data_IF_346576958238
#
_entry.id   IF_346576958238
#
_cell.length_a   1.000
_cell.length_b   1.000
_cell.length_c   1.000
_cell.angle_alpha   90.00
_cell.angle_beta   90.00
_cell.angle_gamma   90.00
#
_symmetry.space_group_name_H-M   'P 1'
#
loop_
_entity.id
_entity.type
_entity.pdbx_description
1 polymer ?
#
# COMPACT_ATOMS: atom_id res chain seq x y z
N UNK A 1 -9.59 -5.34 -16.72
CA UNK A 1 -9.03 -6.38 -15.23
C UNK A 1 -7.63 -6.34 -15.10
N UNK A 2 -6.71 -7.35 -16.13
CA UNK A 2 -5.26 -7.26 -15.48
C UNK A 2 -4.49 -5.74 -15.77
N UNK A 3 -5.08 -4.93 -16.50
CA UNK A 3 -4.36 -3.75 -16.96
C UNK A 3 -5.14 -2.66 -16.12
N UNK A 4 -5.96 -2.77 -15.53
CA UNK A 4 -6.81 -1.77 -14.21
C UNK A 4 -5.90 -2.00 -13.09
N UNK A 5 -5.94 -3.00 -12.84
CA UNK A 5 -4.57 -3.45 -11.77
C UNK A 5 -3.29 -3.14 -11.46
N UNK A 6 -2.38 -3.20 -12.50
CA UNK A 6 -1.33 -2.26 -13.09
C UNK A 6 -1.56 -0.99 -12.98
N UNK A 7 -2.13 -0.50 -13.39
CA UNK A 7 -2.61 1.25 -13.17
C UNK A 7 -2.58 1.83 -11.66
N UNK A 8 -3.41 0.66 -11.09
CA UNK A 8 -3.14 1.18 -9.60
C UNK A 8 -2.28 0.78 -8.89
N UNK A 9 -1.21 -0.07 -8.77
CA UNK A 9 0.16 -0.32 -8.42
C UNK A 9 0.72 0.77 -8.62
N UNK A 10 1.24 1.00 -9.84
CA UNK A 10 2.28 1.82 -10.66
C UNK A 10 1.13 3.93 -9.88
N UNK A 11 0.16 3.59 -9.60
CA UNK A 11 -0.51 5.21 -8.96
C UNK A 11 -0.06 5.11 -7.47
N UNK A 12 -0.66 3.94 -6.73
CA UNK A 12 0.29 3.57 -5.28
C UNK A 12 1.31 3.83 -4.84
N UNK A 13 2.50 3.09 -6.02
CA UNK A 13 4.01 3.33 -6.16
C UNK A 13 4.51 4.94 -6.09
N UNK A 14 3.83 5.33 -7.05
CA UNK A 14 4.14 6.81 -7.08
C UNK A 14 3.62 7.60 -6.39
N UNK A 15 2.58 7.72 -5.45
CA UNK A 15 1.73 7.99 -4.07
C UNK A 15 3.28 7.74 -3.31
N UNK A 16 3.40 6.71 -2.68
CA UNK A 16 4.49 6.55 -1.82
C UNK A 16 5.94 6.72 -2.09
N UNK A 17 6.36 6.98 -3.27
CA UNK A 17 7.11 7.76 -3.46
C UNK A 17 7.52 9.32 -3.44
N UNK A 18 6.24 9.69 -3.80
CA UNK A 18 5.80 11.14 -3.62
C UNK A 18 5.51 11.70 -2.39
N UNK A 19 5.09 11.01 -1.13
CA UNK A 19 5.07 11.25 0.34
C UNK A 19 6.42 11.03 0.77
N UNK A 20 7.11 9.74 0.71
CA UNK A 20 8.18 9.95 1.13
C UNK A 20 9.81 9.96 0.17
N UNK A 21 9.57 11.55 -0.08
CA UNK A 21 10.94 11.91 -0.48
C UNK A 21 12.08 11.71 0.17
N UNK A 22 12.68 10.40 -0.85
CA UNK A 22 13.40 9.20 -0.37
C UNK A 22 14.89 10.34 0.16
N UNK A 23 15.21 10.23 1.17
CA UNK A 23 16.00 9.99 2.46
C UNK A 23 16.29 8.66 3.16
N UNK A 24 15.71 7.54 2.64
CA UNK A 24 15.91 6.01 3.37
C UNK A 24 17.47 5.93 3.35
N UNK A 25 17.74 6.56 4.73
CA UNK A 25 19.63 6.11 4.86
C UNK A 25 19.32 4.62 5.38
N UNK A 26 18.63 3.80 5.41
CA UNK A 26 18.36 2.24 5.89
C UNK A 26 18.20 1.01 4.75
N UNK A 27 18.04 1.57 3.76
CA UNK A 27 17.27 0.64 2.77
C UNK A 27 17.83 -0.85 1.93
N UNK A 28 18.51 -0.24 2.00
CA UNK A 28 20.07 -0.99 1.62
C UNK A 28 20.13 -2.10 2.56
N UNK A 29 20.52 -1.46 3.54
CA UNK A 29 20.97 -2.83 5.06
C UNK A 29 19.26 -3.51 5.22
N UNK A 30 18.10 -3.14 4.86
CA UNK A 30 16.92 -3.98 4.92
C UNK A 30 16.90 -4.97 3.77
N UNK A 31 17.11 -4.21 2.66
CA UNK A 31 16.65 -5.24 1.49
C UNK A 31 17.91 -6.46 1.50
N UNK A 32 19.03 -6.07 1.52
CA UNK A 32 20.25 -6.95 2.44
C UNK A 32 19.62 -8.13 3.10
N UNK A 33 19.25 -7.56 4.27
CA UNK A 33 19.00 -8.36 5.23
C UNK A 33 16.87 -9.19 4.75
N UNK A 34 16.69 -8.57 3.97
CA UNK A 34 15.28 -9.45 3.22
C UNK A 34 15.73 -10.57 2.29
N UNK A 35 17.10 -10.24 1.57
CA UNK A 35 17.79 -11.46 0.42
C UNK A 35 18.18 -12.55 1.34
N UNK A 36 18.49 -12.32 2.50
CA UNK A 36 19.69 -13.12 3.07
C UNK A 36 18.09 -14.03 3.85
N UNK A 37 17.05 -13.51 3.95
CA UNK A 37 16.19 -14.55 5.09
C UNK A 37 15.33 -15.45 3.88
N UNK A 38 15.51 -14.80 2.80
CA UNK A 38 14.79 -15.62 1.41
C UNK A 38 15.58 -16.66 0.96
N UNK A 39 17.31 -16.27 0.95
CA UNK A 39 17.79 -17.55 0.49
C UNK A 39 17.51 -19.06 1.52
N UNK A 40 18.57 -18.04 2.89
CA UNK A 40 18.11 -19.20 3.80
C UNK A 40 16.72 -20.05 4.09
N UNK A 41 15.56 -19.45 3.51
CA UNK A 41 14.40 -20.25 3.34
C UNK A 41 14.91 -20.93 1.97
N UNK A 42 14.88 -20.31 0.98
CA UNK A 42 15.08 -21.70 0.40
C UNK A 42 16.17 -22.74 0.16
N UNK A 43 17.14 -22.53 0.80
CA UNK A 43 17.92 -23.84 1.29
C UNK A 43 17.97 -24.17 2.02
N UNK A 44 16.79 -24.23 3.16
CA UNK A 44 16.52 -24.54 4.85
C UNK A 44 14.83 -24.54 4.99
N UNK A 45 14.41 -25.14 3.96
CA UNK A 45 12.55 -25.51 3.88
C UNK A 45 12.22 -25.95 5.34
N UNK A 46 13.25 -26.66 5.39
CA UNK A 46 12.81 -27.43 7.15
C UNK A 46 12.83 -26.83 8.30
N UNK A 47 13.18 -25.30 8.11
CA UNK A 47 13.73 -24.17 9.13
C UNK A 47 11.99 -23.54 9.11
N UNK A 48 11.52 -23.54 8.30
CA UNK A 48 9.90 -23.04 8.51
C UNK A 48 9.04 -23.42 9.43
N UNK A 49 9.09 -22.51 10.42
CA UNK A 49 8.20 -23.15 11.96
C UNK A 49 6.72 -22.38 11.01
N UNK A 50 5.72 -23.15 10.69
CA UNK A 50 4.50 -22.09 11.03
C UNK A 50 4.07 -22.50 12.35
N UNK A 51 3.87 -21.06 12.71
CA UNK A 51 2.96 -20.96 13.90
C UNK A 51 1.17 -20.56 13.47
N UNK A 52 0.52 -21.03 14.48
CA UNK A 52 -1.01 -20.30 14.52
C UNK A 52 -0.80 -19.00 14.76
N UNK A 53 -1.74 -18.46 14.47
CA UNK A 53 -2.43 -16.71 15.24
C UNK A 53 -1.67 -16.82 16.94
N UNK A 54 -2.48 -17.80 17.47
CA UNK A 54 -2.27 -17.47 18.78
C UNK A 54 -0.76 -17.82 19.09
N UNK A 55 -0.20 -19.18 18.53
CA UNK A 55 1.03 -19.23 19.31
C UNK A 55 2.45 -18.32 18.80
N UNK A 56 1.61 -17.81 17.61
CA UNK A 56 2.50 -16.57 17.50
C UNK A 56 2.72 -15.17 18.34
N UNK A 57 0.91 -15.16 18.83
CA UNK A 57 0.87 -13.81 19.34
C UNK A 57 1.78 -14.13 20.72
N UNK A 58 1.79 -15.45 21.25
CA UNK A 58 2.07 -16.20 22.75
C UNK A 58 3.65 -16.04 22.96
N UNK A 59 4.40 -16.34 21.48
CA UNK A 59 5.85 -16.36 21.48
C UNK A 59 6.19 -15.26 21.36
N UNK A 60 5.38 -14.13 20.57
CA UNK A 60 6.29 -12.54 20.71
C UNK A 60 5.46 -11.36 21.47
N UNK A 61 4.67 -12.02 22.46
CA UNK A 61 3.88 -11.55 23.67
C UNK A 61 2.61 -10.43 23.24
N UNK A 62 2.51 -10.76 22.16
CA UNK A 62 1.17 -9.84 21.54
C UNK A 62 0.43 -10.04 22.22
N UNK A 63 -0.51 -8.81 22.78
CA UNK A 63 -1.66 -9.07 22.99
C UNK A 63 -3.01 -9.84 22.07
N UNK A 64 -3.81 -10.78 22.52
CA UNK A 64 -4.51 -11.13 21.65
C UNK A 64 -5.49 -9.54 21.09
N UNK A 65 -5.86 -9.48 20.00
CA UNK A 65 -6.47 -8.68 19.35
C UNK A 65 -8.05 -7.96 19.95
N UNK A 66 -8.27 -7.30 20.78
CA UNK A 66 -9.84 -6.90 21.18
C UNK A 66 -10.08 -6.59 19.93
N UNK A 67 -11.53 -7.36 19.37
CA UNK A 67 -12.04 -6.76 18.49
C UNK A 67 -13.36 -6.31 18.68
N UNK A 68 -13.51 -4.92 18.87
CA UNK A 68 -14.07 -3.76 18.94
C UNK A 68 -15.06 -3.50 17.95
N UNK A 69 -16.23 -4.37 17.48
CA UNK A 69 -16.92 -3.77 16.46
C UNK A 69 -17.45 -2.59 16.18
N UNK A 70 -17.19 -1.42 17.00
CA UNK A 70 -17.66 -0.74 16.95
C UNK A 70 -16.59 0.49 16.26
N UNK A 71 -15.16 0.02 17.20
CA UNK A 71 -14.04 0.73 16.18
C UNK A 71 -13.75 0.24 14.51
N UNK A 72 -14.08 -1.39 14.65
CA UNK A 72 -13.87 -1.68 13.27
C UNK A 72 -15.19 -1.41 12.26
N UNK A 73 -16.04 -0.73 12.22
CA UNK A 73 -17.06 0.05 11.92
C UNK A 73 -16.50 1.17 11.60
N UNK A 74 -15.50 1.67 12.25
CA UNK A 74 -15.44 3.37 12.41
C UNK A 74 -14.12 3.28 11.61
N UNK A 75 -13.02 2.42 11.83
CA UNK A 75 -12.23 1.81 10.85
C UNK A 75 -12.41 1.76 8.97
N UNK A 76 -13.05 0.88 9.18
CA UNK A 76 -14.15 0.51 7.76
C UNK A 76 -14.55 2.05 7.14
N UNK A 77 -15.37 2.65 7.90
CA UNK A 77 -15.86 4.34 7.55
C UNK A 77 -14.65 5.16 7.46
N UNK A 78 -13.44 5.28 8.10
CA UNK A 78 -12.26 6.28 7.75
C UNK A 78 -12.06 5.61 6.26
N UNK A 79 -11.49 4.81 6.09
CA UNK A 79 -11.01 3.47 5.14
C UNK A 79 -11.42 4.19 3.25
N UNK A 80 -13.05 3.68 3.94
CA UNK A 80 -13.84 4.15 2.88
C UNK A 80 -13.60 5.55 2.18
N UNK A 81 -14.29 6.84 3.43
CA UNK A 81 -14.00 7.79 2.94
C UNK A 81 -12.28 8.21 2.62
N UNK A 82 -11.49 7.80 2.94
CA UNK A 82 -10.17 8.14 2.31
C UNK A 82 -9.99 7.69 0.93
N UNK A 83 -10.37 6.37 0.40
CA UNK A 83 -11.26 6.33 -0.88
C UNK A 83 -12.05 6.77 -1.93
N UNK A 84 -13.11 7.36 -1.67
CA UNK A 84 -13.98 8.57 -1.83
C UNK A 84 -13.46 10.03 -2.12
N UNK A 85 -12.38 10.22 -1.03
CA UNK A 85 -11.92 11.40 -1.40
C UNK A 85 -10.58 11.25 -2.39
N UNK A 86 -9.71 10.29 -2.33
CA UNK A 86 -9.23 9.98 -3.46
C UNK A 86 -9.55 9.82 -4.70
N UNK A 87 -10.44 9.35 -5.02
CA UNK A 87 -11.25 9.26 -6.16
C UNK A 87 -12.01 10.66 -6.73
N UNK A 88 -12.08 11.71 -5.40
CA UNK A 88 -12.58 12.74 -6.19
C UNK A 88 -11.45 13.77 -6.67
N UNK A 89 -10.50 13.42 -5.94
CA UNK A 89 -9.09 14.38 -6.00
C UNK A 89 -8.68 13.77 -7.66
N UNK A 90 -9.07 12.77 -7.74
CA UNK A 90 -8.04 11.90 -9.06
C UNK A 90 -9.28 12.51 -9.96
N UNK A 91 -10.38 12.40 -10.35
CA UNK A 91 -11.26 13.18 -10.74
C UNK A 91 -11.29 14.86 -11.18
N UNK A 92 -10.96 15.21 -10.09
CA UNK A 92 -10.86 17.02 -10.39
C UNK A 92 -9.05 17.40 -10.89
N UNK A 93 -8.30 16.33 -10.76
CA UNK A 93 -7.00 16.62 -11.41
C UNK A 93 -6.93 16.32 -13.16
N UNK A 94 -8.02 14.82 -13.34
CA UNK A 94 -8.32 14.40 -14.54
C UNK A 94 -8.71 15.49 -15.59
N UNK A 95 -10.05 16.48 -14.81
CA UNK A 95 -10.52 17.35 -15.40
C UNK A 95 -10.09 18.91 -15.85
N UNK A 96 -9.00 18.92 -14.53
CA UNK A 96 -8.22 20.12 -15.02
C UNK A 96 -7.21 19.97 -16.30
N UNK A 97 -6.59 18.61 -16.13
CA UNK A 97 -5.87 18.02 -17.35
C UNK A 97 -6.62 18.10 -18.81
N UNK A 98 -7.24 17.79 -18.73
CA UNK A 98 -8.62 17.53 -19.92
C UNK A 98 -8.56 18.94 -20.60
N UNK A 99 -9.09 19.70 -19.65
CA UNK A 99 -9.38 21.42 -19.77
C UNK A 99 -8.16 22.33 -20.39
N UNK A 100 -6.84 21.85 -19.77
CA UNK A 100 -5.90 22.68 -19.90
C UNK A 100 -5.41 22.00 -21.64
N UNK A 101 -5.63 20.39 -21.33
CA UNK A 101 -4.86 20.11 -22.96
C UNK A 101 -6.29 20.20 -24.19
N UNK A 102 -7.25 20.61 -23.84
CA UNK A 102 -8.10 21.33 -24.84
C UNK A 102 -7.83 22.82 -24.92
N UNK A 103 -7.24 23.65 -24.35
CA UNK A 103 -6.93 25.02 -24.38
C UNK A 103 -5.89 24.70 -25.07
N UNK A 104 -4.77 23.94 -25.06
CA UNK A 104 -3.20 23.94 -25.71
C UNK A 104 -3.82 23.38 -27.16
N UNK A 105 -4.95 22.60 -27.55
CA UNK A 105 -4.91 22.02 -28.72
C UNK A 105 -5.38 23.01 -29.71
N UNK A 106 -6.29 23.82 -28.74
CA UNK A 106 -7.45 24.90 -29.04
C UNK A 106 -8.68 24.34 -30.24
N UNK A 107 -8.97 23.26 -28.99
CA UNK A 107 -9.98 22.65 -29.28
C UNK A 107 -11.58 23.23 -28.70
N UNK A 108 -11.99 24.12 -29.66
CA UNK A 108 -13.07 24.80 -29.29
C UNK A 108 -14.58 23.89 -28.44
N UNK A 109 -14.94 24.50 -27.38
CA UNK A 109 -15.90 23.42 -26.94
C UNK A 109 -17.59 22.57 -27.82
#
# INVERSE_FOLDING_TARGET
MLLENLLDIVVSFLHEVSFFGYEQEDLGENLESLHKSIKEIEEHPESLVSYSSDEFRAKWGLPKEEIYPDEESKKDAFYKAGIEYTQYCKKMELLKMKNNFIDLCGLEK
#
